data_IF_271228537344
#
_entry.id   IF_271228537344
#
_cell.length_a   1.000
_cell.length_b   1.000
_cell.length_c   1.000
_cell.angle_alpha   90.00
_cell.angle_beta   90.00
_cell.angle_gamma   90.00
#
_symmetry.space_group_name_H-M   'P 1'
#
loop_
_entity.id
_entity.type
_entity.pdbx_description
1 polymer ?
#
# COMPACT_ATOMS: atom_id res chain seq x y z
N UNK A 1 8.81 8.78 22.97
CA UNK A 1 7.85 7.62 22.27
C UNK A 1 8.15 8.44 20.92
N UNK A 2 8.50 7.60 19.77
CA UNK A 2 8.12 8.43 18.13
C UNK A 2 7.01 7.32 17.65
N UNK A 3 5.83 7.59 16.64
CA UNK A 3 4.92 7.77 16.36
C UNK A 3 5.23 7.66 15.05
N UNK A 4 4.64 6.11 14.33
CA UNK A 4 4.78 5.72 12.89
C UNK A 4 2.90 6.12 12.35
N UNK A 5 2.69 6.30 10.99
CA UNK A 5 1.32 6.06 10.77
C UNK A 5 1.60 5.62 9.22
N UNK A 6 1.02 4.61 9.32
CA UNK A 6 1.23 3.90 7.85
C UNK A 6 0.13 3.74 7.33
N UNK A 7 -0.25 3.57 5.95
CA UNK A 7 -1.44 3.68 5.28
C UNK A 7 -1.63 1.85 4.36
N UNK A 8 -2.75 2.23 4.66
CA UNK A 8 -2.96 0.71 3.60
C UNK A 8 -3.31 1.09 2.11
N UNK A 9 -2.63 -0.17 1.51
CA UNK A 9 -3.14 -0.50 -0.19
C UNK A 9 -4.01 -1.20 -0.41
N UNK A 10 -4.25 -0.91 -2.09
CA UNK A 10 -4.88 -1.89 -2.66
C UNK A 10 -5.28 -3.18 -1.95
N UNK A 11 -7.15 -3.51 -2.04
CA UNK A 11 -7.18 -5.29 -1.36
C UNK A 11 -7.80 -4.76 -0.10
N UNK A 12 -7.64 -3.40 0.34
CA UNK A 12 -8.23 -3.25 2.06
C UNK A 12 -10.05 -2.80 1.62
N UNK A 13 -10.07 -2.21 0.66
CA UNK A 13 -11.53 -1.17 0.14
C UNK A 13 -12.69 -2.15 0.29
N UNK A 14 -13.79 -1.65 0.93
CA UNK A 14 -14.65 -2.48 1.28
C UNK A 14 -16.29 -1.07 1.15
N UNK A 15 -17.13 -1.53 0.15
CA UNK A 15 -18.51 -1.16 0.28
C UNK A 15 -18.78 -0.20 1.54
N UNK A 16 -19.22 0.57 1.44
CA UNK A 16 -19.39 1.76 3.10
C UNK A 16 -18.12 2.47 3.69
N UNK A 17 -17.22 2.01 2.94
CA UNK A 17 -15.95 2.34 4.23
C UNK A 17 -16.07 4.10 3.79
N UNK A 18 -15.57 4.92 5.09
CA UNK A 18 -15.59 6.07 5.43
C UNK A 18 -17.30 6.37 5.54
N UNK A 19 -18.24 6.24 5.23
CA UNK A 19 -19.14 6.86 5.70
C UNK A 19 -19.53 7.26 6.74
N UNK A 20 -19.40 7.11 8.39
CA UNK A 20 -19.07 7.61 9.27
C UNK A 20 -18.58 8.92 9.71
N UNK A 21 -17.36 8.67 9.10
CA UNK A 21 -16.00 9.80 9.12
C UNK A 21 -17.00 11.05 8.25
N UNK A 22 -17.03 10.45 6.98
CA UNK A 22 -17.64 11.84 6.32
C UNK A 22 -18.82 12.83 6.67
N UNK A 23 -19.62 11.93 7.20
CA UNK A 23 -21.06 12.38 8.03
C UNK A 23 -20.61 13.51 9.33
N UNK A 24 -19.50 12.73 10.02
CA UNK A 24 -18.79 13.42 11.08
C UNK A 24 -17.96 14.24 10.92
N UNK A 25 -16.65 14.00 10.24
CA UNK A 25 -15.48 14.91 9.90
C UNK A 25 -15.61 16.01 8.85
N UNK A 26 -15.42 17.20 8.70
CA UNK A 26 -15.47 18.00 7.93
C UNK A 26 -14.09 17.94 6.86
N UNK A 27 -12.66 17.67 7.81
CA UNK A 27 -11.88 17.39 7.35
C UNK A 27 -11.95 16.12 6.77
N UNK A 28 -12.72 14.72 6.75
CA UNK A 28 -12.30 13.54 6.07
C UNK A 28 -13.74 14.21 4.30
N UNK A 29 -14.54 15.03 4.87
CA UNK A 29 -15.58 14.80 3.91
C UNK A 29 -14.69 15.49 2.31
N UNK A 30 -14.24 16.76 2.86
CA UNK A 30 -13.10 17.49 2.06
C UNK A 30 -11.82 17.06 1.45
N UNK A 31 -11.46 15.74 1.55
CA UNK A 31 -10.73 15.16 0.88
C UNK A 31 -11.63 13.86 0.27
N UNK A 32 -12.57 14.07 0.46
CA UNK A 32 -13.45 12.81 0.06
C UNK A 32 -14.46 13.20 -1.35
N UNK A 33 -14.52 14.57 -1.25
CA UNK A 33 -14.99 14.88 -2.06
C UNK A 33 -14.35 15.81 -3.28
N UNK A 34 -12.88 15.29 -3.46
CA UNK A 34 -12.12 15.33 -4.49
C UNK A 34 -12.65 14.30 -5.18
N UNK A 35 -13.36 13.06 -4.98
CA UNK A 35 -13.61 11.89 -5.65
C UNK A 35 -13.96 12.54 -6.93
N UNK A 36 -14.06 12.12 -7.74
CA UNK A 36 -15.74 12.02 -8.70
C UNK A 36 -16.65 11.62 -7.77
N UNK A 37 -17.89 11.90 -8.60
CA UNK A 37 -18.98 11.53 -7.72
C UNK A 37 -19.76 10.22 -7.75
N UNK A 38 -19.09 9.38 -8.90
CA UNK A 38 -18.98 7.85 -9.63
C UNK A 38 -17.92 7.14 -8.25
N UNK A 39 -16.91 7.89 -8.26
CA UNK A 39 -15.84 7.00 -6.93
C UNK A 39 -16.67 7.37 -5.89
N UNK A 40 -17.63 8.54 -5.05
CA UNK A 40 -17.79 8.70 -4.27
C UNK A 40 -18.81 7.39 -3.98
N UNK A 41 -19.61 7.36 -5.06
CA UNK A 41 -21.02 6.33 -5.35
C UNK A 41 -20.54 4.69 -5.15
N UNK A 42 -19.50 4.58 -5.82
CA UNK A 42 -18.79 3.27 -5.81
C UNK A 42 -18.49 2.92 -4.34
N UNK A 43 -17.70 3.82 -3.25
CA UNK A 43 -16.95 3.55 -2.07
C UNK A 43 -18.21 3.72 -1.08
N UNK A 44 -19.52 4.36 -1.06
CA UNK A 44 -20.50 4.63 -0.14
C UNK A 44 -21.89 3.24 -0.42
N UNK A 45 -22.25 2.98 -1.56
CA UNK A 45 -23.07 2.00 -2.26
C UNK A 45 -22.75 1.22 -3.83
N UNK A 46 -21.73 1.23 -3.89
CA UNK A 46 -21.33 0.28 -5.19
C UNK A 46 -21.26 -1.13 -4.81
N UNK A 47 -20.77 -1.76 -6.12
CA UNK A 47 -21.29 -3.41 -6.08
C UNK A 47 -18.80 -3.36 -5.32
N UNK A 48 -19.30 -5.21 -4.92
CA UNK A 48 -17.87 -5.65 -4.54
C UNK A 48 -16.82 -5.75 -5.92
N UNK A 49 -17.36 -5.83 -6.91
CA UNK A 49 -16.78 -5.67 -7.94
C UNK A 49 -16.34 -4.19 -8.59
N UNK A 50 -16.82 -3.53 -8.32
CA UNK A 50 -16.77 -1.92 -8.83
C UNK A 50 -16.01 -1.64 -7.87
N UNK A 51 -15.93 -1.72 -6.66
CA UNK A 51 -14.63 -0.91 -5.56
C UNK A 51 -13.36 -1.59 -5.66
N UNK A 52 -13.26 -3.40 -6.27
CA UNK A 52 -11.91 -4.20 -7.18
C UNK A 52 -11.51 -3.52 -7.86
N UNK A 53 -12.18 -3.17 -8.75
CA UNK A 53 -11.55 -2.35 -10.03
C UNK A 53 -10.43 -1.41 -9.42
N UNK A 54 -8.96 -1.61 -10.27
CA UNK A 54 -7.88 -0.90 -9.30
C UNK A 54 -8.10 0.93 -9.93
N UNK A 55 -8.80 1.42 -10.76
CA UNK A 55 -9.09 2.38 -11.21
C UNK A 55 -10.17 3.30 -10.40
N UNK A 56 -10.67 2.43 -9.77
CA UNK A 56 -11.43 3.07 -8.48
C UNK A 56 -11.18 2.74 -7.05
N UNK A 57 -10.52 1.59 -6.52
CA UNK A 57 -9.84 1.29 -5.33
C UNK A 57 -8.63 2.24 -5.26
N UNK A 58 -7.69 2.71 -6.04
CA UNK A 58 -6.46 3.65 -5.68
C UNK A 58 -6.82 5.13 -5.13
N UNK A 59 -8.12 5.46 -5.97
CA UNK A 59 -8.70 6.94 -5.51
C UNK A 59 -9.62 7.25 -4.39
N UNK A 60 -10.26 5.96 -4.02
CA UNK A 60 -10.91 5.85 -2.81
C UNK A 60 -10.64 6.13 -1.81
N UNK A 61 -9.24 4.88 -1.59
CA UNK A 61 -8.38 4.74 -0.43
C UNK A 61 -7.06 5.64 -0.40
N UNK A 62 -6.96 6.20 -1.34
CA UNK A 62 -6.25 7.45 -1.25
C UNK A 62 -7.02 8.70 -0.75
N UNK A 63 -7.93 8.89 -1.08
CA UNK A 63 -8.97 9.89 -0.25
C UNK A 63 -9.26 9.82 1.12
N UNK A 64 -9.41 8.46 1.40
CA UNK A 64 -9.62 7.72 2.77
C UNK A 64 -8.84 8.33 4.03
N UNK A 65 -7.46 7.91 2.91
CA UNK A 65 -5.99 8.17 4.47
C UNK A 65 -5.91 8.85 4.33
N UNK A 66 -6.43 10.20 3.22
CA UNK A 66 -5.64 11.62 3.53
C UNK A 66 -6.93 12.50 4.52
N UNK A 67 -7.58 12.04 4.36
CA UNK A 67 -8.94 12.86 5.23
C UNK A 67 -8.83 11.68 6.94
N UNK A 68 -8.37 11.01 6.86
CA UNK A 68 -8.07 10.63 8.38
C UNK A 68 -7.14 11.26 8.91
N UNK A 69 -5.89 11.57 7.54
CA UNK A 69 -4.61 12.22 7.99
C UNK A 69 -5.02 13.41 8.74
N UNK A 70 -5.83 13.96 7.97
CA UNK A 70 -6.44 15.70 8.26
C UNK A 70 -6.80 15.83 9.34
N UNK A 71 -7.61 14.81 9.91
CA UNK A 71 -8.44 14.86 11.10
C UNK A 71 -7.48 14.53 12.27
N UNK A 72 -6.35 13.71 12.21
CA UNK A 72 -5.32 13.12 13.21
C UNK A 72 -4.57 14.66 13.61
N UNK A 73 -3.86 15.19 12.28
CA UNK A 73 -3.37 16.16 12.64
C UNK A 73 -3.96 17.74 13.27
N UNK A 74 -5.49 17.96 12.72
CA UNK A 74 -6.21 18.38 13.59
C UNK A 74 -6.46 18.50 14.98
N UNK A 75 -6.34 17.09 15.42
CA UNK A 75 -6.10 16.45 16.98
C UNK A 75 -4.65 16.82 17.53
N UNK A 76 -3.69 17.39 16.87
CA UNK A 76 -2.29 17.35 17.40
C UNK A 76 -1.62 16.28 17.48
N UNK A 77 -2.19 15.16 16.37
CA UNK A 77 -1.62 13.81 15.96
C UNK A 77 -0.76 13.70 15.14
N UNK A 78 0.89 13.74 15.23
CA UNK A 78 1.36 13.78 14.00
C UNK A 78 2.46 12.83 14.11
N UNK A 79 2.85 12.28 12.94
CA UNK A 79 3.90 10.82 12.96
C UNK A 79 5.12 11.27 12.85
N UNK A 80 6.29 11.21 13.36
CA UNK A 80 7.46 10.96 13.57
C UNK A 80 8.03 10.09 11.99
N UNK A 81 7.37 9.06 11.98
CA UNK A 81 7.93 8.44 10.00
C UNK A 81 6.43 8.03 9.90
N UNK A 82 6.48 7.95 8.25
CA UNK A 82 5.31 7.04 7.69
C UNK A 82 5.38 6.50 6.75
N UNK A 83 4.83 5.52 6.01
CA UNK A 83 4.92 4.69 5.09
C UNK A 83 3.86 4.11 4.45
N UNK A 84 3.54 3.45 3.95
CA UNK A 84 1.95 3.07 2.79
C UNK A 84 2.65 1.91 1.72
N UNK A 85 1.95 0.84 1.82
CA UNK A 85 1.90 -0.95 1.08
C UNK A 85 1.38 0.17 -0.37
N UNK A 86 2.33 0.26 -1.24
CA UNK A 86 1.87 0.01 -3.05
C UNK A 86 1.01 1.61 -2.63
N UNK A 87 0.02 1.50 -3.13
CA UNK A 87 -1.01 3.19 -3.11
C UNK A 87 -0.80 3.98 -1.94
N UNK A 88 -0.90 3.40 -0.36
CA UNK A 88 -0.44 3.93 0.84
C UNK A 88 0.91 4.90 0.86
N UNK A 89 1.66 4.50 -0.02
CA UNK A 89 2.68 5.22 -0.07
C UNK A 89 2.39 6.76 -0.77
N UNK A 90 1.58 7.08 -1.51
CA UNK A 90 0.94 8.02 -2.06
C UNK A 90 0.18 8.89 -1.21
N UNK A 91 -0.43 8.01 -0.26
CA UNK A 91 -0.91 8.93 1.10
C UNK A 91 0.11 9.39 1.88
N UNK A 92 1.25 8.31 1.93
CA UNK A 92 1.84 8.94 3.07
C UNK A 92 2.90 10.28 2.57
N UNK A 93 2.86 9.95 1.44
CA UNK A 93 4.16 11.31 0.54
C UNK A 93 3.10 12.59 0.27
N UNK A 94 1.61 12.32 0.67
CA UNK A 94 0.66 13.80 -0.05
C UNK A 94 0.21 13.80 1.97
N UNK A 95 0.50 12.96 2.89
CA UNK A 95 0.51 13.52 4.57
C UNK A 95 1.73 14.09 4.92
N UNK A 96 2.73 13.36 4.14
CA UNK A 96 4.26 14.26 4.66
C UNK A 96 4.59 15.82 3.71
N UNK A 97 3.22 16.59 2.88
CA UNK A 97 3.64 17.52 2.09
C UNK A 97 4.17 17.44 0.87
N UNK A 98 4.60 16.22 0.54
CA UNK A 98 4.94 15.85 -1.39
C UNK A 98 4.12 16.20 -2.02
N UNK A 99 2.93 16.22 -2.20
CA UNK A 99 1.81 16.87 -2.97
C UNK A 99 0.60 17.10 -1.91
N UNK A 100 0.01 18.36 -2.87
CA UNK A 100 -1.29 18.36 -2.40
C UNK A 100 -2.06 18.06 -2.82
N UNK A 101 -3.25 17.30 -2.04
CA UNK A 101 -4.37 16.85 -2.16
C UNK A 101 -4.82 16.42 -3.64
N UNK A 102 -5.19 17.77 -4.14
CA UNK A 102 -5.44 17.59 -5.78
C UNK A 102 -4.46 17.15 -6.78
N UNK A 103 -3.08 17.42 -6.76
CA UNK A 103 -1.90 16.55 -7.37
C UNK A 103 -2.09 15.44 -6.90
N UNK A 104 -2.30 14.33 -5.82
CA UNK A 104 -2.03 13.38 -5.33
C UNK A 104 -3.35 12.62 -5.94
N UNK A 105 -4.82 13.33 -5.90
CA UNK A 105 -5.69 12.82 -6.87
C UNK A 105 -5.04 12.08 -8.36
N UNK A 106 -4.64 13.31 -8.91
CA UNK A 106 -4.53 13.47 -10.19
C UNK A 106 -3.69 12.29 -10.32
N UNK A 107 -2.35 12.50 -10.02
CA UNK A 107 -1.31 10.92 -9.88
C UNK A 107 -1.81 9.63 -9.78
N UNK A 108 -2.70 9.46 -8.71
CA UNK A 108 -3.13 8.30 -8.04
C UNK A 108 -3.87 7.73 -8.89
N UNK A 109 -4.80 8.53 -9.95
CA UNK A 109 -5.57 8.31 -10.83
C UNK A 109 -5.12 7.71 -12.47
N UNK A 110 -3.98 8.57 -12.61
CA UNK A 110 -3.37 8.36 -14.02
C UNK A 110 -2.04 7.01 -13.97
N UNK A 111 -1.94 6.59 -12.33
CA UNK A 111 -1.73 5.44 -11.62
C UNK A 111 -2.17 4.68 -11.95
N UNK A 112 -3.42 4.40 -11.17
CA UNK A 112 -4.57 3.27 -11.53
C UNK A 112 -5.16 2.91 -12.82
N UNK A 113 -4.74 4.33 -13.83
CA UNK A 113 -5.39 3.67 -15.17
C UNK A 113 -3.87 3.49 -16.09
N UNK A 114 -2.60 3.82 -15.57
CA UNK A 114 -1.72 3.21 -16.51
C UNK A 114 -1.36 2.00 -16.11
N UNK A 115 -1.64 1.31 -15.09
CA UNK A 115 -1.30 -0.02 -14.13
C UNK A 115 -2.74 -0.79 -14.87
N UNK A 116 -3.75 -0.46 -14.43
CA UNK A 116 -4.87 -1.30 -15.06
C UNK A 116 -4.48 -1.57 -17.26
N UNK A 117 -4.09 -0.46 -17.66
CA UNK A 117 -3.79 -0.66 -19.10
C UNK A 117 -2.66 -2.04 -19.22
N UNK A 118 -1.44 -1.60 -18.03
CA UNK A 118 -0.60 -2.81 -18.31
C UNK A 118 -0.72 -4.06 -18.13
N UNK A 119 -2.20 -4.13 -17.31
CA UNK A 119 -2.49 -5.50 -17.14
C UNK A 119 -3.46 -5.86 -18.39
N UNK A 120 -3.49 -5.36 -19.03
CA UNK A 120 -4.87 -5.80 -20.07
C UNK A 120 -4.44 -7.14 -20.78
N UNK A 121 -5.12 -7.72 -21.31
CA UNK A 121 -4.58 -8.81 -21.95
C UNK A 121 -3.84 -9.68 -21.50
N UNK A 122 -3.30 -9.92 -20.36
CA UNK A 122 -2.10 -10.59 -19.61
C UNK A 122 -3.10 -11.44 -18.95
N UNK A 123 -2.69 -13.12 -19.05
CA UNK A 123 -3.15 -14.25 -18.14
C UNK A 123 -2.03 -14.19 -17.11
N UNK A 124 -2.55 -13.01 -16.46
CA UNK A 124 -1.43 -13.33 -14.64
C UNK A 124 -1.76 -13.20 -14.02
N UNK A 125 -1.39 -13.47 -12.74
CA UNK A 125 -1.89 -13.97 -11.35
C UNK A 125 -1.00 -13.16 -10.34
N UNK A 126 -1.53 -13.20 -9.16
CA UNK A 126 -0.78 -13.04 -7.93
C UNK A 126 -1.18 -13.66 -6.85
N UNK A 127 -0.53 -14.69 -6.17
CA UNK A 127 -0.63 -15.23 -4.67
C UNK A 127 0.56 -15.17 -4.08
N UNK A 128 -0.21 -15.07 -2.02
CA UNK A 128 0.31 -15.31 -1.45
C UNK A 128 1.13 -16.41 -0.81
N UNK A 129 2.20 -16.28 -0.39
CA UNK A 129 2.93 -17.71 -0.02
C UNK A 129 2.93 -17.51 1.68
N UNK A 130 2.51 -18.97 2.58
CA UNK A 130 2.78 -18.46 4.05
C UNK A 130 3.41 -19.11 4.34
N UNK A 131 4.45 -19.02 5.58
CA UNK A 131 5.28 -20.08 6.00
C UNK A 131 6.83 -20.46 5.48
N UNK A 132 6.88 -19.88 4.46
CA UNK A 132 8.49 -19.75 3.83
C UNK A 132 9.59 -18.52 4.57
N UNK A 133 10.52 -18.98 4.55
CA UNK A 133 11.50 -17.92 5.17
C UNK A 133 12.08 -17.53 3.71
N UNK A 134 12.29 -15.87 3.57
CA UNK A 134 12.82 -15.31 2.87
C UNK A 134 13.62 -15.40 1.51
N UNK A 135 14.59 -16.10 2.16
CA UNK A 135 15.91 -16.52 1.51
C UNK A 135 15.41 -18.02 0.54
N UNK A 136 14.62 -18.78 1.13
CA UNK A 136 14.27 -20.02 0.20
C UNK A 136 13.50 -19.73 -1.04
N UNK A 137 12.41 -18.95 -0.39
CA UNK A 137 10.72 -18.77 -1.38
C UNK A 137 12.13 -17.95 -2.60
N UNK A 138 12.73 -16.84 -2.24
CA UNK A 138 13.36 -16.56 -3.29
C UNK A 138 14.36 -17.65 -4.13
N UNK A 139 15.16 -18.60 -3.89
CA UNK A 139 15.66 -19.32 -4.47
C UNK A 139 14.90 -20.00 -5.38
N UNK A 140 13.49 -20.53 -4.72
CA UNK A 140 12.72 -20.84 -5.36
C UNK A 140 12.06 -19.93 -6.91
N UNK A 141 11.94 -18.85 -6.76
CA UNK A 141 11.32 -18.35 -7.25
C UNK A 141 12.56 -18.04 -8.31
N UNK A 142 13.43 -18.36 -8.26
CA UNK A 142 14.83 -18.11 -9.81
C UNK A 142 14.60 -19.80 -10.50
N UNK A 143 14.45 -20.79 -9.78
CA UNK A 143 14.51 -22.02 -10.52
C UNK A 143 13.24 -22.00 -11.08
N UNK A 144 11.76 -21.30 -10.40
CA UNK A 144 10.67 -21.29 -11.33
C UNK A 144 10.60 -20.43 -12.55
N UNK A 145 11.45 -19.41 -12.47
CA UNK A 145 11.71 -18.91 -13.45
C UNK A 145 12.45 -19.48 -14.70
N UNK A 146 12.97 -20.44 -14.79
CA UNK A 146 13.31 -21.25 -15.79
C UNK A 146 12.57 -21.75 -16.58
N UNK A 147 11.26 -22.06 -15.63
CA UNK A 147 10.10 -22.74 -16.74
C UNK A 147 9.11 -21.46 -17.40
N UNK A 148 8.66 -20.79 -16.42
CA UNK A 148 8.00 -19.20 -16.93
C UNK A 148 7.76 -18.30 -16.06
N UNK A 149 7.20 -16.82 -16.18
CA UNK A 149 8.23 -15.41 -15.76
C UNK A 149 7.34 -15.47 -14.09
N UNK A 150 7.91 -15.25 -13.46
CA UNK A 150 7.32 -14.84 -11.72
C UNK A 150 8.37 -14.24 -11.10
N UNK A 151 7.53 -13.29 -10.57
CA UNK A 151 8.63 -12.33 -9.62
C UNK A 151 8.02 -12.57 -7.94
N UNK A 152 8.89 -11.73 -7.33
CA UNK A 152 8.41 -11.29 -5.89
C UNK A 152 8.02 -10.00 -5.98
N UNK A 153 6.52 -9.74 -5.51
CA UNK A 153 5.45 -8.45 -5.32
C UNK A 153 5.64 -8.14 -3.94
N UNK A 154 5.75 -8.95 -3.00
CA UNK A 154 5.68 -7.91 -1.96
C UNK A 154 6.37 -8.91 -0.85
N UNK A 155 7.23 -8.44 -0.11
CA UNK A 155 7.68 -8.51 1.35
C UNK A 155 7.00 -8.03 2.40
N UNK A 156 5.71 -8.64 2.85
CA UNK A 156 4.50 -8.10 3.40
C UNK A 156 4.95 -8.33 5.24
N UNK A 157 5.43 -9.87 5.65
CA UNK A 157 5.91 -9.98 6.83
C UNK A 157 7.17 -11.25 6.79
N UNK A 158 7.46 -11.81 8.16
CA UNK A 158 8.07 -12.90 8.07
C UNK A 158 6.97 -13.49 7.72
N UNK A 159 7.26 -14.68 6.84
CA UNK A 159 6.17 -16.26 6.79
C UNK A 159 5.03 -15.53 6.23
N UNK A 160 5.27 -14.35 5.59
CA UNK A 160 4.14 -13.74 4.46
C UNK A 160 4.71 -13.06 2.92
N UNK A 161 4.66 -13.65 1.74
CA UNK A 161 5.10 -13.23 0.74
C UNK A 161 3.92 -13.62 0.06
N UNK A 162 4.03 -12.57 -1.24
CA UNK A 162 3.83 -12.56 -2.30
C UNK A 162 4.04 -12.65 -3.50
N UNK A 163 4.08 -13.09 -4.42
CA UNK A 163 4.70 -13.68 -5.26
C UNK A 163 3.15 -13.11 -6.82
N UNK A 164 3.97 -12.75 -8.11
CA UNK A 164 3.41 -12.40 -8.72
C UNK A 164 3.71 -12.52 -10.45
N UNK A 165 3.30 -13.07 -11.46
CA UNK A 165 3.56 -13.14 -12.92
C UNK A 165 2.62 -13.69 -13.86
N UNK A 166 2.91 -14.69 -14.69
CA UNK A 166 2.02 -15.13 -15.23
C UNK A 166 1.24 -16.61 -14.45
N UNK A 167 0.33 -17.57 -14.99
CA UNK A 167 -0.27 -17.98 -14.44
C UNK A 167 0.79 -19.68 -14.20
N UNK A 168 1.07 -19.72 -15.13
CA UNK A 168 2.15 -20.85 -15.07
C UNK A 168 3.25 -20.45 -13.96
N UNK A 169 3.97 -19.52 -14.30
CA UNK A 169 4.92 -19.20 -12.95
C UNK A 169 4.53 -19.41 -11.67
N UNK A 170 3.55 -18.57 -11.53
CA UNK A 170 2.91 -18.86 -10.05
C UNK A 170 2.55 -19.96 -9.74
N UNK A 171 2.15 -20.62 -10.42
CA UNK A 171 1.45 -22.28 -10.33
C UNK A 171 2.98 -23.40 -9.83
N UNK A 172 3.97 -23.07 -10.95
CA UNK A 172 5.05 -23.89 -10.54
C UNK A 172 5.63 -23.66 -9.37
N UNK A 173 5.89 -21.63 -9.05
CA UNK A 173 6.38 -21.59 -7.54
C UNK A 173 5.79 -21.68 -6.55
N UNK A 174 4.03 -21.83 -6.61
CA UNK A 174 3.46 -22.73 -5.45
C UNK A 174 3.70 -23.76 -5.52
N UNK A 175 3.68 -25.04 -6.67
CA UNK A 175 3.89 -25.81 -6.05
C UNK A 175 5.32 -26.57 -5.29
N UNK A 176 6.50 -25.53 -6.10
CA UNK A 176 7.71 -25.74 -5.56
C UNK A 176 7.79 -25.28 -3.71
N UNK A 177 6.83 -24.35 -3.26
CA UNK A 177 6.93 -23.79 -2.30
C UNK A 177 5.84 -24.45 -1.01
N UNK A 178 4.97 -25.29 -1.88
CA UNK A 178 4.20 -26.23 -1.22
C UNK A 178 5.20 -27.71 -0.93
N UNK A 179 6.25 -28.14 -1.85
CA UNK A 179 7.01 -28.91 -1.42
C UNK A 179 8.33 -28.48 -0.12
N UNK A 180 8.33 -27.46 -0.99
CA UNK A 180 9.14 -26.92 0.52
C UNK A 180 8.87 -26.98 1.48
N UNK A 181 7.47 -26.67 2.29
CA UNK A 181 6.70 -27.03 3.41
C UNK A 181 6.24 -25.78 3.62
N UNK A 182 5.65 -24.64 2.33
CA UNK A 182 5.21 -23.59 2.91
C UNK A 182 3.81 -24.11 3.39
N UNK A 183 3.22 -23.64 4.55
CA UNK A 183 2.13 -23.46 5.31
C UNK A 183 0.54 -23.79 4.26
N UNK A 184 0.91 -22.55 3.37
CA UNK A 184 -0.58 -22.62 2.45
C UNK A 184 0.07 -21.51 1.51
N UNK A 185 -0.61 -21.81 0.01
CA UNK A 185 -0.86 -20.69 -1.25
C UNK A 185 -2.01 -20.20 -1.09
N UNK A 186 -2.53 -18.92 -1.60
CA UNK A 186 -3.54 -18.25 -1.63
C UNK A 186 -3.48 -17.16 -2.67
N UNK A 187 -4.32 -17.79 -3.57
CA UNK A 187 -4.49 -16.59 -4.70
C UNK A 187 -5.05 -15.40 -4.46
N UNK A 188 -4.54 -14.09 -4.95
CA UNK A 188 -5.45 -12.81 -4.39
C UNK A 188 -6.48 -12.39 -5.55
N UNK A 189 -7.42 -11.79 -5.41
CA UNK A 189 -8.69 -11.18 -6.26
C UNK A 189 -8.03 -9.90 -6.63
N UNK A 190 -6.86 -9.52 -7.78
CA UNK A 190 -6.22 -8.49 -7.67
C UNK A 190 -6.62 -8.53 -9.37
N UNK A 191 -6.22 -7.31 -10.39
CA UNK A 191 -6.63 -7.63 -11.53
C UNK A 191 -5.29 -7.61 -12.20
N UNK A 192 -4.06 -7.66 -11.97
CA UNK A 192 -2.72 -7.39 -12.69
C UNK A 192 -1.59 -8.12 -11.90
N UNK A 193 -0.55 -8.39 -12.88
CA UNK A 193 1.09 -8.74 -12.28
C UNK A 193 1.32 -7.24 -11.41
N UNK A 194 1.24 -6.92 -10.73
CA UNK A 194 1.48 -5.56 -9.72
C UNK A 194 2.96 -6.12 -9.04
N UNK A 195 4.01 -4.77 -9.74
CA UNK A 195 5.20 -5.08 -8.64
C UNK A 195 6.22 -5.79 -9.55
N UNK A 196 6.17 -6.25 -10.72
CA UNK A 196 6.67 -6.98 -11.33
C UNK A 196 6.95 -6.44 -12.28
N UNK A 197 8.09 -6.61 -13.52
CA UNK A 197 8.25 -6.55 -14.79
C UNK A 197 7.52 -6.02 -15.45
N UNK A 198 6.20 -7.12 -15.69
CA UNK A 198 5.12 -6.33 -16.66
C UNK A 198 4.67 -5.23 -16.00
N UNK A 199 4.81 -4.61 -14.90
CA UNK A 199 4.23 -3.24 -15.18
C UNK A 199 5.75 -2.06 -15.69
N UNK A 200 6.29 -2.04 -16.73
CA UNK A 200 7.19 -1.69 -16.85
C UNK A 200 6.70 -0.38 -18.03
N UNK A 201 5.50 -0.85 -18.65
CA UNK A 201 4.30 0.43 -19.76
C UNK A 201 3.96 1.22 -18.40
N UNK A 202 3.76 1.14 -16.84
CA UNK A 202 3.01 1.95 -16.71
C UNK A 202 3.85 2.41 -15.55
N UNK A 203 5.47 2.32 -15.44
CA UNK A 203 6.84 2.83 -15.17
C UNK A 203 6.98 4.01 -15.80
N UNK A 204 7.23 4.02 -17.12
CA UNK A 204 7.76 4.25 -17.88
C UNK A 204 6.66 6.05 -18.42
N UNK A 205 5.13 5.35 -17.93
CA UNK A 205 4.08 6.56 -18.15
C UNK A 205 3.98 7.26 -17.06
N UNK A 206 4.40 7.08 -15.49
CA UNK A 206 4.49 7.46 -14.65
C UNK A 206 5.46 8.22 -14.69
N UNK A 207 6.80 8.10 -15.16
CA UNK A 207 8.00 8.96 -15.47
C UNK A 207 7.72 10.31 -16.30
N UNK A 208 6.96 9.68 -17.30
CA UNK A 208 6.70 11.09 -17.79
C UNK A 208 5.91 11.93 -17.22
N UNK A 209 4.51 11.47 -16.75
CA UNK A 209 4.32 11.68 -15.93
C UNK A 209 4.68 13.18 -14.63
N UNK A 210 5.34 12.51 -14.08
CA UNK A 210 6.07 13.58 -13.27
C UNK A 210 7.03 14.35 -13.40
N UNK A 211 7.13 14.39 -14.85
CA UNK A 211 7.77 15.60 -15.56
C UNK A 211 7.25 16.80 -15.27
N UNK A 212 5.83 16.65 -15.01
CA UNK A 212 4.75 17.55 -14.92
C UNK A 212 4.01 18.22 -13.51
N UNK A 213 4.52 17.17 -12.45
CA UNK A 213 4.35 17.14 -10.57
C UNK A 213 4.92 18.09 -10.35
N UNK A 214 4.52 18.96 -9.49
CA UNK A 214 5.37 19.60 -8.42
C UNK A 214 5.45 18.74 -7.03
N UNK A 215 6.59 18.77 -6.81
CA UNK A 215 6.96 17.76 -5.56
C UNK A 215 7.26 18.82 -4.69
N UNK A 216 6.99 18.66 -3.39
CA UNK A 216 7.02 19.65 -2.14
C UNK A 216 8.13 19.33 -1.78
N UNK A 217 8.51 20.17 -0.41
CA UNK A 217 9.22 19.67 0.39
C UNK A 217 8.46 18.26 1.23
N UNK A 218 9.19 17.48 1.98
CA UNK A 218 9.10 16.46 2.67
C UNK A 218 9.38 16.44 4.49
N UNK A 219 8.26 17.14 4.79
CA UNK A 219 8.03 17.75 6.37
C UNK A 219 8.22 16.20 7.18
N UNK A 220 7.99 15.28 6.83
CA UNK A 220 7.82 14.20 7.90
C UNK A 220 8.32 12.45 6.75
N UNK A 221 9.67 12.40 7.34
CA UNK A 221 10.45 11.26 6.67
C UNK A 221 9.06 10.59 6.13
N UNK A 222 9.28 9.85 5.23
CA UNK A 222 8.74 8.71 4.10
C UNK A 222 9.63 7.18 4.47
N UNK A 223 9.21 6.28 4.62
CA UNK A 223 9.90 4.98 3.74
C UNK A 223 9.44 4.56 2.82
N UNK A 224 10.02 4.66 1.67
CA UNK A 224 9.92 3.91 0.24
C UNK A 224 9.61 2.37 0.30
N UNK A 225 8.83 2.09 -0.30
CA UNK A 225 8.37 0.80 -0.59
C UNK A 225 9.89 -0.11 -1.60
N UNK A 226 10.41 0.64 -2.56
CA UNK A 226 10.92 -0.07 -3.23
C UNK A 226 12.42 -0.46 -2.67
N UNK A 227 13.30 0.58 -1.64
CA UNK A 227 14.55 0.58 -0.72
C UNK A 227 13.67 -0.22 0.84
N UNK A 228 12.73 -0.02 0.97
CA UNK A 228 12.22 -0.77 2.49
C UNK A 228 12.60 0.61 3.93
N UNK A 229 13.06 1.18 3.14
CA UNK A 229 14.03 3.06 3.66
C UNK A 229 13.61 4.19 3.24
N UNK A 230 14.06 5.20 4.41
CA UNK A 230 13.71 6.61 3.81
C UNK A 230 15.43 6.99 2.60
N UNK A 231 14.86 7.31 1.90
CA UNK A 231 16.05 8.00 0.74
C UNK A 231 17.04 8.82 1.30
N UNK A 232 17.96 8.89 0.69
CA UNK A 232 19.42 9.44 0.94
C UNK A 232 19.90 10.18 -0.43
N UNK A 233 20.06 10.06 -1.27
CA UNK A 233 20.26 10.55 -2.49
C UNK A 233 18.83 10.79 -3.58
N UNK A 234 18.63 9.68 -3.43
CA UNK A 234 17.07 9.22 -4.53
C UNK A 234 15.91 10.57 -4.65
N UNK A 235 15.79 11.11 -6.17
CA UNK A 235 14.63 11.65 -6.18
C UNK A 235 13.31 10.75 -5.99
N UNK A 236 12.57 11.40 -5.49
CA UNK A 236 11.24 10.44 -5.25
C UNK A 236 10.55 10.06 -6.65
N UNK A 237 10.79 10.84 -7.79
CA UNK A 237 10.06 10.90 -8.48
C UNK A 237 10.68 9.01 -9.02
N UNK A 238 12.09 8.84 -9.42
CA UNK A 238 12.48 7.77 -9.39
C UNK A 238 12.07 6.70 -8.23
N UNK A 239 11.75 7.03 -7.30
CA UNK A 239 11.37 5.71 -6.32
C UNK A 239 9.99 5.61 -6.94
N UNK A 240 9.29 6.50 -7.09
CA UNK A 240 7.81 6.47 -7.44
C UNK A 240 7.75 5.63 -8.61
N UNK A 241 8.63 5.56 -9.80
CA UNK A 241 8.50 5.09 -11.21
C UNK A 241 9.38 3.65 -10.96
N UNK A 242 10.35 3.27 -10.18
CA UNK A 242 10.23 1.99 -9.74
C UNK A 242 9.51 1.39 -8.84
N UNK A 243 8.85 1.99 -8.11
CA UNK A 243 7.90 1.10 -7.19
C UNK A 243 6.92 0.26 -7.76
N UNK A 244 6.14 0.54 -9.05
CA UNK A 244 5.10 0.01 -10.05
C UNK A 244 5.45 -1.87 -10.33
N UNK A 245 6.75 -1.45 -10.84
CA UNK A 245 7.84 -2.61 -11.19
C UNK A 245 8.32 -3.27 -10.38
N UNK A 246 9.07 -2.86 -8.85
CA UNK A 246 9.62 -3.42 -7.87
C UNK A 246 8.97 -3.87 -6.69
N UNK A 247 9.77 -5.08 -6.06
CA UNK A 247 9.05 -5.57 -4.87
C UNK A 247 8.93 -4.22 -3.94
N UNK A 248 7.39 -4.77 -3.13
CA UNK A 248 7.58 -3.98 -1.84
C UNK A 248 8.08 -4.48 -0.67
N UNK A 249 8.81 -3.50 -0.04
CA UNK A 249 9.55 -3.93 0.87
C UNK A 249 9.13 -3.64 2.03
N UNK A 250 7.21 -4.20 2.58
CA UNK A 250 7.20 -3.48 3.88
C UNK A 250 7.64 -4.17 5.12
N UNK A 251 7.73 -5.40 5.16
CA UNK A 251 8.55 -5.78 6.64
C UNK A 251 9.81 -5.03 6.68
N UNK A 252 10.64 -4.60 6.13
CA UNK A 252 12.41 -3.93 5.97
C UNK A 252 11.40 -2.50 6.52
N UNK A 253 10.63 -2.15 5.90
CA UNK A 253 10.16 -0.73 6.37
C UNK A 253 9.29 -0.44 7.66
N UNK A 254 8.90 -1.69 7.94
CA UNK A 254 8.93 -1.75 9.81
C UNK A 254 10.20 -1.69 10.28
N UNK A 255 10.48 -2.63 10.08
CA UNK A 255 11.96 -2.76 11.07
C UNK A 255 13.32 -1.66 10.85
N UNK A 256 12.80 -0.93 9.73
CA UNK A 256 13.67 0.63 9.92
C UNK A 256 12.79 1.49 10.66
N UNK A 257 11.60 1.36 10.60
CA UNK A 257 10.65 2.61 12.17
C UNK A 257 11.23 2.20 12.98
N UNK A 258 11.06 0.83 13.95
CA UNK A 258 11.40 0.56 14.84
C UNK A 258 12.96 0.82 15.24
N UNK A 259 14.01 0.71 14.00
CA UNK A 259 15.30 0.90 14.15
C UNK A 259 15.79 2.34 14.30
N UNK A 260 14.72 2.68 14.19
CA UNK A 260 14.80 5.09 14.38
C UNK A 260 13.62 4.91 15.39
N UNK A 261 13.69 4.05 16.42
CA UNK A 261 12.93 4.10 17.86
C UNK A 261 10.81 4.44 17.43
N UNK A 262 10.26 4.37 16.17
CA UNK A 262 9.07 4.05 16.82
C UNK A 262 8.24 3.27 17.52
N UNK A 263 7.81 3.06 18.54
CA UNK A 263 7.64 2.15 19.83
C UNK A 263 5.35 1.88 19.49
N UNK A 264 5.25 2.88 19.26
CA UNK A 264 3.77 3.02 18.17
C UNK A 264 3.61 3.57 16.93
N UNK A 265 2.62 2.81 16.42
CA UNK A 265 2.27 2.94 15.07
C UNK A 265 0.66 3.06 14.75
N UNK A 266 0.08 3.66 14.24
CA UNK A 266 -1.22 4.03 13.65
C UNK A 266 -1.37 3.55 12.31
N UNK A 267 -2.61 2.40 11.87
CA UNK A 267 -2.56 1.69 10.42
C UNK A 267 -3.68 2.50 10.33
N UNK A 268 -4.01 3.64 9.05
CA UNK A 268 -4.71 3.93 8.38
C UNK A 268 -5.78 3.57 6.87
N UNK A 269 -6.72 3.20 7.21
CA UNK A 269 -7.50 2.12 6.33
C UNK A 269 -8.50 1.19 6.80
N UNK A 270 -9.19 0.72 5.90
CA UNK A 270 -10.06 -0.07 6.03
C UNK A 270 -9.40 -1.54 6.22
N UNK A 271 -9.98 -1.85 7.43
CA UNK A 271 -9.28 -3.80 7.82
C UNK A 271 -8.20 -3.48 9.01
N UNK A 272 -7.19 -4.71 8.99
CA UNK A 272 -6.01 -4.53 9.97
C UNK A 272 -5.54 -5.11 9.35
N UNK A 273 -5.03 -5.68 8.09
CA UNK A 273 -3.97 -6.30 7.73
C UNK A 273 -2.61 -5.79 7.83
N UNK A 274 -2.56 -4.60 7.62
CA UNK A 274 -0.61 -4.10 8.17
C UNK A 274 -0.75 -4.53 9.63
N UNK A 275 -1.24 -3.48 10.75
CA UNK A 275 -1.33 -3.90 11.82
C UNK A 275 -0.85 -6.08 12.14
N UNK A 276 -1.45 -6.60 11.77
CA UNK A 276 -1.01 -7.98 11.73
C UNK A 276 0.53 -8.34 11.16
N UNK A 277 0.80 -7.40 9.78
CA UNK A 277 2.36 -7.14 9.60
C UNK A 277 2.82 -6.73 10.70
N UNK A 278 2.67 -5.48 11.20
CA UNK A 278 3.42 -4.97 11.79
C UNK A 278 4.06 -5.87 13.35
N UNK A 279 2.67 -6.33 13.90
CA UNK A 279 2.91 -7.45 14.79
C UNK A 279 3.92 -8.67 14.75
N UNK A 280 3.75 -9.24 13.09
CA UNK A 280 4.57 -10.41 12.93
C UNK A 280 6.09 -9.98 12.85
N UNK A 281 6.18 -8.74 12.53
CA UNK A 281 7.50 -8.46 11.88
C UNK A 281 8.78 -8.02 13.11
N UNK A 282 7.34 -6.70 14.34
CA UNK A 282 7.95 -6.47 15.35
C UNK A 282 6.98 -6.40 16.71
N UNK A 283 7.47 -7.53 17.55
CA UNK A 283 6.36 -7.56 18.39
C UNK A 283 6.10 -6.12 19.40
N UNK A 284 7.07 -5.49 19.81
CA UNK A 284 7.31 -4.76 20.75
C UNK A 284 7.10 -3.05 19.52
N UNK A 285 6.34 -3.29 18.90
CA UNK A 285 5.89 -2.18 18.46
C UNK A 285 4.06 -2.24 19.21
N UNK A 286 3.87 -1.12 19.41
CA UNK A 286 2.25 -1.26 19.98
C UNK A 286 1.53 -0.87 18.76
N UNK A 287 0.10 -1.26 18.06
CA UNK A 287 -0.34 -0.96 17.33
C UNK A 287 -1.69 -0.82 17.23
N UNK A 288 -2.33 0.46 16.49
CA UNK A 288 -4.00 0.70 16.38
C UNK A 288 -4.08 0.39 15.11
N UNK A 289 -5.24 0.40 14.70
CA UNK A 289 -5.83 0.92 13.22
C UNK A 289 -6.95 1.53 13.57
N UNK A 290 -7.17 2.45 12.54
CA UNK A 290 -7.91 3.46 12.39
C UNK A 290 -9.11 3.30 10.80
N UNK A 291 -10.14 2.81 10.78
CA UNK A 291 -11.12 2.68 9.91
C UNK A 291 -12.60 2.90 10.22
N UNK A 292 -13.01 3.85 11.78
CA UNK A 292 -14.22 4.16 11.73
C UNK A 292 -14.04 5.26 12.73
N UNK A 293 -15.27 6.49 12.71
CA UNK A 293 -14.79 7.60 13.61
C UNK A 293 -14.66 6.96 14.78
N UNK A 294 -15.77 5.90 15.45
CA UNK A 294 -14.89 5.45 16.89
C UNK A 294 -13.72 5.03 17.17
N UNK A 295 -12.80 4.57 15.83
CA UNK A 295 -11.53 3.94 15.93
C UNK A 295 -10.63 5.67 16.35
N UNK A 296 -11.09 6.45 15.64
CA UNK A 296 -10.30 7.90 16.23
C UNK A 296 -10.30 8.25 17.53
N UNK A 297 -11.21 8.24 18.65
CA UNK A 297 -11.44 8.25 20.10
C UNK A 297 -10.62 7.20 20.58
N UNK A 298 -10.95 6.02 19.79
CA UNK A 298 -10.03 5.18 20.34
C UNK A 298 -8.52 5.30 20.52
N UNK A 299 -7.56 6.32 19.52
CA UNK A 299 -6.44 6.50 19.42
C UNK A 299 -6.12 7.57 20.31
N UNK A 300 -6.75 8.50 20.60
CA UNK A 300 -6.75 9.55 21.65
C UNK A 300 -6.46 9.05 22.84
N UNK A 301 -7.25 8.11 23.27
CA UNK A 301 -6.73 7.31 24.63
C UNK A 301 -5.87 6.42 24.95
N UNK A 302 -5.32 5.99 23.76
CA UNK A 302 -4.46 5.03 22.82
C UNK A 302 -3.13 5.51 23.11
N UNK A 303 -3.24 7.19 23.00
CA UNK A 303 -1.42 7.50 22.87
C UNK A 303 -1.64 8.05 24.20
N UNK A 304 -2.34 8.58 24.83
CA UNK A 304 -2.38 8.60 26.34
C UNK A 304 -1.53 7.43 27.49
N UNK A 305 -1.32 6.36 26.99
CA UNK A 305 -1.07 5.31 27.77
C UNK A 305 0.52 4.72 27.18
#
# INVERSE_FOLDING_TARGET
>A
MKLGIIFAGQGSQKVGMGTDLYEIYPEFRNSFDLLTDEHRRIAFEGTAEEIKATVNAQPILLAFGIGVSKILAKKGIRADYTCGLSLGEYTALTSAGVFSEEEAMAVIQFRANAMAKASEGLDTVMSAVLGLERNLLLSLCKKANEKAKVDIANYNCPGQIVISGTKDGVTELERLAEEAGAKRTMRLSVSGPFHTSYMEPASKALAEKFKEVAFGEMEIPVIFNCIGRERENERIQDLLTAQVCSSVYFDDSIKYMRDKGVTKIIEVGPGKALSGFVKKTCRDIDVISIETAEDIRKVEKWLEK
#
